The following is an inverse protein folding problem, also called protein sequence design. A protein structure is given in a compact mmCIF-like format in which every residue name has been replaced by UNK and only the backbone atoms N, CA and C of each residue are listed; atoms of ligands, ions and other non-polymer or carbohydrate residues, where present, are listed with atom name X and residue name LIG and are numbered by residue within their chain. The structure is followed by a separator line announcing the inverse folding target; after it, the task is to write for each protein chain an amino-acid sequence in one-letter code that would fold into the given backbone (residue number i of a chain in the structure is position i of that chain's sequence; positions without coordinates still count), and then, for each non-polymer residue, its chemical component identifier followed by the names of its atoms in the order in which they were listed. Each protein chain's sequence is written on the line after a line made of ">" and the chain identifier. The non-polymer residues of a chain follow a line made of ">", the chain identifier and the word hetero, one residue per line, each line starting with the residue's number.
data_IF_637694493175
#
_entry.id   IF_637694493175
#
_cell.length_a   1.000
_cell.length_b   1.000
_cell.length_c   1.000
_cell.angle_alpha   90.00
_cell.angle_beta   90.00
_cell.angle_gamma   90.00
#
_symmetry.space_group_name_H-M   'P 1'
#
loop_
_entity.id
_entity.type
_entity.pdbx_description
1 polymer ?
#
# COMPACT_ATOMS: atom_id res chain seq x y z
N UNK A 1 15.66 -4.97 -0.18
CA UNK A 1 14.40 -5.17 0.05
C UNK A 1 13.84 -4.09 -0.92
N UNK A 2 12.12 -4.06 -1.49
CA UNK A 2 11.85 -3.07 -2.14
C UNK A 2 10.08 -3.11 -1.41
N UNK A 3 10.10 -1.74 -1.35
CA UNK A 3 8.57 -1.70 -1.07
C UNK A 3 7.60 -1.03 -1.77
N UNK A 4 6.46 -1.36 -1.97
CA UNK A 4 5.03 -0.39 -2.55
C UNK A 4 4.59 0.11 -2.32
N UNK A 5 4.77 1.49 -2.54
CA UNK A 5 3.45 2.09 -1.73
C UNK A 5 2.21 2.88 -2.84
N UNK A 6 1.30 2.62 -2.46
CA UNK A 6 -0.41 2.56 -3.34
C UNK A 6 -0.90 3.81 -2.15
N UNK A 7 -0.84 4.95 -2.91
CA UNK A 7 -1.30 6.12 -2.60
C UNK A 7 -2.14 7.13 -3.36
N UNK A 8 -3.40 7.26 -3.30
CA UNK A 8 -4.23 8.57 -4.22
C UNK A 8 -4.20 10.03 -3.95
N UNK A 9 -3.61 9.94 -2.04
CA UNK A 9 -3.28 11.17 -2.10
C UNK A 9 -2.19 11.97 -1.76
N UNK A 10 -1.60 13.07 -2.22
CA UNK A 10 0.00 13.57 -2.29
C UNK A 10 0.35 13.51 -0.41
N UNK A 11 -0.50 13.56 0.40
CA UNK A 11 0.20 14.14 1.84
C UNK A 11 -0.04 12.11 2.39
N UNK A 12 -0.66 11.39 1.86
CA UNK A 12 -0.39 9.60 1.92
C UNK A 12 0.79 9.32 1.15
N UNK A 13 1.08 9.72 0.44
CA UNK A 13 1.81 9.34 -0.60
C UNK A 13 3.40 9.98 -0.05
N UNK A 14 3.77 10.77 1.16
CA UNK A 14 4.69 11.33 1.60
C UNK A 14 5.01 10.10 2.87
N UNK A 15 3.49 10.21 3.74
CA UNK A 15 4.05 9.59 4.68
C UNK A 15 4.49 8.02 4.79
N UNK A 16 3.73 7.71 3.64
CA UNK A 16 3.77 6.02 3.53
C UNK A 16 5.25 5.60 2.90
N UNK A 17 5.37 6.63 2.30
CA UNK A 17 6.98 6.25 1.45
C UNK A 17 8.07 6.40 2.36
N UNK A 18 7.87 7.62 3.59
CA UNK A 18 9.29 7.69 4.23
C UNK A 18 8.81 6.65 5.08
N UNK A 19 7.75 6.40 5.71
CA UNK A 19 7.70 4.81 6.52
C UNK A 19 7.96 3.36 5.85
N UNK A 20 7.36 3.50 4.40
CA UNK A 20 8.34 2.25 3.40
C UNK A 20 10.10 2.52 3.87
N UNK A 21 11.16 3.61 3.49
CA UNK A 21 11.99 3.49 3.86
C UNK A 21 12.56 2.92 5.11
N UNK A 22 11.73 3.05 5.96
CA UNK A 22 11.90 1.94 7.18
C UNK A 22 12.36 1.00 7.10
N UNK A 23 11.37 0.20 6.11
CA UNK A 23 11.14 -1.03 6.27
C UNK A 23 11.97 -1.85 4.69
N UNK A 24 12.36 -0.65 3.85
CA UNK A 24 13.30 -1.51 2.83
C UNK A 24 14.33 0.04 2.48
N UNK A 25 14.92 -1.03 1.50
CA UNK A 25 16.17 -0.30 0.32
C UNK A 25 15.28 0.80 -0.54
N UNK A 26 14.91 0.27 -0.78
CA UNK A 26 14.07 0.92 -2.68
C UNK A 26 12.67 0.96 -2.60
N UNK A 27 11.86 1.89 -2.42
CA UNK A 27 10.47 2.50 -2.81
C UNK A 27 10.05 3.06 -3.55
N UNK A 28 8.62 2.48 -4.47
CA UNK A 28 8.13 2.40 -5.47
C UNK A 28 6.95 3.30 -5.25
N UNK A 29 6.26 4.30 -5.99
CA UNK A 29 4.96 4.69 -5.79
C UNK A 29 4.46 4.47 -6.66
N UNK A 30 3.54 4.09 -6.46
CA UNK A 30 2.19 3.89 -7.57
C UNK A 30 1.36 4.87 -6.79
N UNK A 31 1.26 6.43 -7.91
CA UNK A 31 0.07 7.35 -7.82
C UNK A 31 -0.84 7.63 -9.01
N UNK A 32 -2.20 8.00 -9.14
CA UNK A 32 -3.28 7.97 -9.83
C UNK A 32 -3.37 9.54 -10.21
N UNK A 33 -2.61 10.28 -9.75
CA UNK A 33 -2.11 11.66 -10.60
C UNK A 33 -0.80 12.18 -10.00
N UNK A 34 -1.08 13.68 -9.68
CA UNK A 34 0.30 14.36 -9.47
C UNK A 34 0.86 13.55 -8.05
N UNK A 35 2.10 13.11 -8.79
CA UNK A 35 2.85 12.21 -7.64
C UNK A 35 4.43 13.49 -6.92
N UNK A 36 4.38 13.71 -5.79
CA UNK A 36 4.85 14.14 -5.07
C UNK A 36 6.66 14.33 -5.16
N UNK A 37 7.18 15.21 -5.50
CA UNK A 37 8.65 14.97 -5.56
C UNK A 37 9.61 14.22 -4.39
N UNK A 38 10.70 13.61 -5.05
CA UNK A 38 11.49 13.28 -4.35
C UNK A 38 11.12 12.39 -2.68
N UNK A 39 10.11 11.65 -3.17
CA UNK A 39 9.37 10.27 -2.28
C UNK A 39 10.06 9.23 -2.23
N UNK A 40 10.05 8.60 -3.52
CA UNK A 40 10.46 7.28 -3.61
C UNK A 40 11.45 7.60 -4.75
N UNK A 41 11.88 6.08 -4.93
CA UNK A 41 13.28 5.92 -5.81
C UNK A 41 13.03 5.36 -7.30
N UNK A 42 10.95 5.02 -7.68
CA UNK A 42 10.89 4.99 -8.83
C UNK A 42 9.04 5.61 -8.29
N UNK A 43 7.92 6.31 -9.68
CA UNK A 43 6.80 6.50 -9.31
C UNK A 43 6.56 6.06 -10.95
N UNK A 44 5.35 5.16 -10.67
CA UNK A 44 4.83 4.95 -11.62
C UNK A 44 3.36 5.90 -11.43
N UNK A 45 3.18 6.53 -12.35
CA UNK A 45 2.08 7.28 -12.20
C UNK A 45 0.87 6.65 -13.47
N UNK A 46 -0.43 6.11 -13.26
CA UNK A 46 -1.19 5.50 -13.45
C UNK A 46 -2.63 6.80 -13.76
N UNK A 47 -2.60 6.64 -14.99
CA UNK A 47 -3.93 7.52 -15.23
C UNK A 47 -5.31 7.11 -15.76
N UNK A 48 -5.62 7.45 -14.94
CA UNK A 48 -7.37 6.70 -14.58
C UNK A 48 -8.08 7.54 -15.38
N UNK A 49 -8.99 7.19 -16.60
CA UNK A 49 -10.07 8.30 -17.37
C UNK A 49 -10.76 9.32 -16.68
N UNK A 50 -10.99 10.00 -17.39
CA UNK A 50 -12.33 10.63 -16.64
C UNK A 50 -13.49 9.61 -16.59
N UNK A 51 -14.14 9.94 -15.72
CA UNK A 51 -15.19 9.03 -15.60
C UNK A 51 -15.32 7.21 -15.49
N UNK A 52 -14.43 7.14 -14.85
CA UNK A 52 -14.05 5.79 -14.38
C UNK A 52 -13.80 5.97 -13.12
N UNK A 53 -13.78 4.65 -12.23
CA UNK A 53 -13.66 4.51 -10.87
C UNK A 53 -11.78 3.81 -11.04
N UNK A 54 -11.29 4.51 -9.77
CA UNK A 54 -10.05 4.33 -9.59
C UNK A 54 -9.70 2.26 -9.25
N UNK A 55 -10.63 2.19 -8.55
CA UNK A 55 -10.79 0.81 -8.55
C UNK A 55 -10.44 -0.28 -9.97
N UNK A 56 -10.87 0.41 -11.33
CA UNK A 56 -10.21 -0.24 -12.51
C UNK A 56 -9.26 -0.36 -12.38
N UNK A 57 -8.41 0.62 -11.88
CA UNK A 57 -6.72 0.47 -12.52
C UNK A 57 -6.24 -0.72 -11.58
N UNK A 58 -6.66 -1.54 -11.27
CA UNK A 58 -6.03 -2.57 -10.68
C UNK A 58 -5.06 -3.21 -10.65
N UNK A 59 -6.10 -3.76 -12.29
CA UNK A 59 -4.89 -4.42 -13.17
C UNK A 59 -3.68 -4.33 -13.28
N UNK A 60 -3.92 -2.89 -13.56
CA UNK A 60 -2.47 -1.89 -13.95
C UNK A 60 -1.25 -1.72 -12.76
N UNK A 61 -1.86 -1.49 -11.68
CA UNK A 61 -1.30 -1.92 -10.22
C UNK A 61 -0.92 -2.92 -9.87
N UNK A 62 -1.28 -4.44 -10.61
CA UNK A 62 -1.07 -5.50 -10.22
C UNK A 62 0.41 -5.86 -11.45
N UNK A 63 0.39 -4.98 -12.38
CA UNK A 63 1.39 -5.45 -13.25
C UNK A 63 2.76 -4.57 -12.84
N UNK A 64 2.33 -3.21 -12.17
CA UNK A 64 3.62 -2.79 -11.10
C UNK A 64 4.35 -3.41 -10.17
N UNK A 65 3.53 -4.05 -9.64
CA UNK A 65 3.49 -4.91 -8.66
C UNK A 65 5.03 -6.08 -8.80
N UNK A 66 3.76 -6.89 -10.33
CA UNK A 66 5.03 -8.07 -10.65
C UNK A 66 6.34 -7.68 -11.46
N UNK A 67 6.34 -6.29 -11.98
CA UNK A 67 7.47 -5.69 -12.62
C UNK A 67 8.06 -5.21 -11.42
N UNK A 68 7.79 -5.09 -10.39
CA UNK A 68 9.19 -4.48 -9.34
C UNK A 68 8.93 -5.30 -8.04
N UNK A 69 8.69 -6.52 -7.85
CA UNK A 69 8.74 -7.67 -7.46
C UNK A 69 8.69 -7.27 -5.59
N UNK A 70 8.21 -6.39 -4.85
CA UNK A 70 8.43 -5.81 -3.50
C UNK A 70 7.86 -6.93 -2.81
N UNK A 71 9.08 -7.10 -1.77
CA UNK A 71 8.69 -7.97 -0.39
C UNK A 71 7.67 -6.98 0.86
N UNK A 72 7.15 -6.13 0.38
CA UNK A 72 6.29 -5.36 1.55
C UNK A 72 4.94 -4.22 0.41
N UNK A 73 3.95 -4.38 0.43
CA UNK A 73 3.29 -3.34 0.24
C UNK A 73 2.56 -2.34 1.21
N UNK A 74 2.62 -1.19 0.89
CA UNK A 74 2.19 -0.33 2.17
C UNK A 74 0.66 0.77 1.24
N UNK A 75 -0.51 0.67 1.49
CA UNK A 75 -2.15 0.91 1.00
C UNK A 75 -2.06 2.24 1.55
N UNK A 76 -2.78 3.54 1.16
CA UNK A 76 -3.35 4.15 1.75
C UNK A 76 -4.87 3.71 2.01
N UNK A 77 -5.32 3.88 3.45
CA UNK A 77 -6.62 3.02 3.90
C UNK A 77 -7.74 3.65 3.60
N UNK A 78 -8.16 4.37 1.93
CA UNK A 78 -9.49 4.50 1.22
C UNK A 78 -10.06 4.08 1.17
N UNK A 79 -11.05 3.94 0.41
CA UNK A 79 -12.10 3.49 -0.14
C UNK A 79 -11.60 2.48 -1.70
N UNK A 80 -11.15 3.54 -2.39
CA UNK A 80 -10.90 2.92 -3.79
C UNK A 80 -9.66 1.85 -3.21
N UNK A 81 -8.42 2.24 -2.70
CA UNK A 81 -7.28 1.32 -1.99
C UNK A 81 -7.18 0.43 -1.74
N UNK A 82 -8.49 0.21 -0.55
CA UNK A 82 -8.67 -1.06 0.13
C UNK A 82 -9.17 -1.95 -1.39
N UNK A 83 -9.92 -1.68 -2.09
CA UNK A 83 -10.29 -2.61 -3.08
C UNK A 83 -9.17 -2.63 -3.83
N UNK A 84 -8.50 -1.70 -4.17
CA UNK A 84 -7.24 -2.44 -4.89
C UNK A 84 -6.02 -3.10 -4.07
N UNK A 85 -6.05 -3.49 -3.06
CA UNK A 85 -5.40 -3.81 -1.76
C UNK A 85 -5.58 -5.17 -1.81
N UNK A 86 -7.03 -5.05 -2.02
CA UNK A 86 -7.59 -6.72 -1.66
C UNK A 86 -7.70 -7.48 -2.67
N UNK A 87 -7.61 -7.01 -3.90
CA UNK A 87 -7.66 -7.65 -5.39
C UNK A 87 -5.89 -8.03 -5.40
N UNK A 88 -4.90 -7.05 -5.55
CA UNK A 88 -3.70 -7.42 -5.63
C UNK A 88 -3.66 -8.62 -4.27
N UNK A 89 -3.80 -8.64 -3.07
CA UNK A 89 -3.60 -9.60 -2.14
C UNK A 89 -4.30 -11.13 -2.52
N UNK A 90 -5.37 -10.99 -3.57
CA UNK A 90 -6.04 -12.07 -3.79
C UNK A 90 -5.27 -12.91 -4.71
N UNK A 91 -5.06 -11.79 -5.94
CA UNK A 91 -3.63 -12.42 -6.88
C UNK A 91 -2.59 -12.59 -6.61
N UNK A 92 -1.78 -12.87 -5.64
CA UNK A 92 -0.70 -12.80 -5.41
C UNK A 92 -0.74 -14.19 -3.82
N UNK A 93 -2.16 -14.20 -3.69
CA UNK A 93 -2.13 -15.40 -2.94
C UNK A 93 -2.04 -15.03 -1.42
N UNK A 94 -2.05 -13.76 -0.61
CA UNK A 94 -1.86 -13.46 0.16
C UNK A 94 -3.11 -13.08 1.17
N UNK A 95 -3.37 -12.33 2.21
CA UNK A 95 -3.74 -11.16 2.98
C UNK A 95 -3.69 -10.16 2.71
N UNK A 96 -4.45 -9.14 3.44
CA UNK A 96 -4.33 -7.79 3.33
C UNK A 96 -4.30 -7.82 5.22
N UNK A 97 -3.29 -7.02 6.01
CA UNK A 97 -3.27 -6.52 6.96
C UNK A 97 -3.99 -5.06 7.63
N UNK A 98 -5.09 -5.10 7.99
CA UNK A 98 -5.46 -3.50 7.56
C UNK A 98 -5.47 -3.02 8.96
N UNK A 99 -5.40 -1.22 8.38
CA UNK A 99 -5.27 -0.35 9.55
C UNK A 99 -4.75 0.15 10.37
N UNK A 100 -3.24 -0.70 10.25
CA UNK A 100 -2.13 -0.48 10.74
C UNK A 100 -2.02 1.09 11.18
N UNK A 101 -1.34 0.79 12.28
CA UNK A 101 -0.92 2.20 13.57
C UNK A 101 0.29 2.45 13.58
N UNK A 102 0.88 1.07 14.29
CA UNK A 102 2.33 0.91 14.20
C UNK A 102 2.81 -0.58 14.10
N UNK A 103 3.97 -0.84 13.70
CA UNK A 103 4.97 -2.17 13.90
C UNK A 103 5.90 -2.30 14.60
N UNK A 104 5.48 -1.68 15.90
CA UNK A 104 6.04 -2.01 16.93
C UNK A 104 5.41 -3.75 17.21
N UNK A 105 7.00 -4.75 17.35
CA UNK A 105 6.31 -5.80 17.66
C UNK A 105 5.61 -6.64 16.87
N UNK A 106 4.97 -6.36 15.87
CA UNK A 106 4.08 -6.66 14.62
C UNK A 106 3.25 -5.18 14.15
N UNK A 107 2.73 -5.39 13.24
CA UNK A 107 1.45 -4.67 12.57
C UNK A 107 0.24 -4.94 13.69
N UNK A 108 -0.56 -3.43 14.15
CA UNK A 108 -0.58 -2.89 15.23
C UNK A 108 -1.72 -2.33 14.68
N UNK A 109 -3.12 -2.89 14.92
CA UNK A 109 -4.48 -2.23 14.52
C UNK A 109 -5.04 -2.53 15.67
N UNK A 110 -6.34 -1.29 15.37
CA UNK A 110 -7.68 -0.98 16.37
C UNK A 110 -8.33 -2.69 15.89
N UNK A 111 -9.35 -3.23 17.22
CA UNK A 111 -10.43 -3.94 16.74
C UNK A 111 -11.42 -3.92 17.84
N UNK A 112 -12.71 -4.33 17.35
CA UNK A 112 -14.01 -4.47 17.74
C UNK A 112 -14.58 -2.98 18.22
N UNK A 113 -14.00 -1.82 16.89
CA UNK A 113 -14.88 -0.78 16.90
C UNK A 113 -13.59 0.53 17.85
N UNK A 114 -12.57 -0.08 18.37
CA UNK A 114 -11.27 0.49 18.85
C UNK A 114 -11.75 0.32 20.34
N UNK A 115 -11.98 -0.74 20.61
CA UNK A 115 -12.18 -1.14 22.31
C UNK A 115 -10.96 -2.23 22.74
N UNK A 116 -10.44 -2.63 21.60
CA UNK A 116 -9.23 -3.44 21.56
C UNK A 116 -8.07 -3.56 20.34
N UNK A 117 -7.12 -3.47 21.15
CA UNK A 117 -5.60 -3.53 19.97
C UNK A 117 -4.97 -5.42 19.30
N UNK A 118 -4.91 -5.27 18.06
CA UNK A 118 -4.91 -6.77 17.82
C UNK A 118 -3.33 -6.02 17.04
N UNK A 119 -2.30 -7.48 17.23
CA UNK A 119 -0.98 -7.41 16.45
C UNK A 119 -0.88 -8.65 15.63
N UNK A 120 -0.73 -8.38 14.42
CA UNK A 120 -0.41 -8.98 13.20
C UNK A 120 0.68 -9.22 13.13
N UNK A 121 1.04 -10.56 12.34
CA UNK A 121 1.87 -10.97 11.63
C UNK A 121 1.88 -11.40 10.14
N UNK A 122 2.35 -10.45 9.47
CA UNK A 122 2.08 -11.58 7.72
C UNK A 122 2.87 -12.92 7.84
N UNK A 123 2.74 -14.17 6.90
CA UNK A 123 2.94 -14.83 6.39
C UNK A 123 3.36 -15.21 5.19
N UNK A 124 4.33 -15.54 4.68
CA UNK A 124 4.54 -15.81 2.94
C UNK A 124 5.28 -14.54 2.97
N UNK A 125 5.86 -14.58 1.35
CA UNK A 125 7.03 -13.64 1.10
C UNK A 125 6.73 -12.23 1.20
N UNK A 126 5.35 -11.94 0.92
CA UNK A 126 4.96 -10.46 0.52
C UNK A 126 3.94 -10.40 1.87
N UNK A 127 4.40 -8.98 2.27
CA UNK A 127 3.20 -8.53 3.67
C UNK A 127 2.45 -7.47 2.57
N UNK A 128 1.26 -7.43 2.68
CA UNK A 128 0.07 -5.75 2.57
C UNK A 128 -0.53 -5.69 3.83
N UNK A 129 0.03 -4.42 3.72
CA UNK A 129 -0.82 -3.32 4.62
C UNK A 129 -1.59 -2.41 4.20
N UNK A 130 -3.20 -1.86 4.74
CA UNK A 130 -3.26 -0.30 4.83
C UNK A 130 -3.00 0.03 5.99
N UNK A 131 -2.09 1.31 5.45
CA UNK A 131 -1.78 2.19 7.20
C UNK A 131 -2.28 3.34 7.22
N UNK A 132 -2.79 3.65 8.74
CA UNK A 132 -3.13 4.98 8.59
C UNK A 132 -1.98 5.71 8.32
N UNK A 133 -2.24 7.34 7.45
CA UNK A 133 -1.30 8.19 7.48
C UNK A 133 -2.02 9.31 8.07
#
# INVERSE_FOLDING_TARGET
>A
MKALVIAERADAARELAAGARTMADEVVLVSFGEAPEAVADKVARIAVPEGSVLDDAAETVISVFDAEQPAVVLVEPTRHMKAIAGKLAARIGTSVITDVMSFEGGAKSLYFGGVAERVQKPRGDVAVYTVGA
#
